data_IF_827228431152
#
_entry.id   IF_827228431152
#
_cell.length_a   1.000
_cell.length_b   1.000
_cell.length_c   1.000
_cell.angle_alpha   90.00
_cell.angle_beta   90.00
_cell.angle_gamma   90.00
#
_symmetry.space_group_name_H-M   'P 1'
#
loop_
_entity.id
_entity.type
_entity.pdbx_description
1 polymer ?
#
# COMPACT_ATOMS: atom_id res chain seq x y z
N UNK A 1 13.19 1.42 -10.96
CA UNK A 1 11.66 1.63 -12.00
C UNK A 1 12.12 2.41 -13.51
N UNK A 2 11.08 1.60 -14.04
CA UNK A 2 11.46 1.86 -15.27
C UNK A 2 11.35 3.38 -16.01
N UNK A 3 10.74 4.14 -14.96
CA UNK A 3 10.62 5.46 -15.85
C UNK A 3 12.36 6.58 -15.05
N UNK A 4 13.02 5.50 -14.57
CA UNK A 4 14.23 5.92 -14.30
C UNK A 4 14.84 6.69 -15.68
N UNK A 5 15.58 7.69 -15.29
CA UNK A 5 16.94 8.12 -16.10
C UNK A 5 17.47 7.17 -17.02
N UNK A 6 18.43 6.27 -16.50
CA UNK A 6 19.02 5.30 -16.99
C UNK A 6 18.04 4.03 -17.90
N UNK A 7 16.97 4.33 -17.26
CA UNK A 7 15.96 3.17 -18.12
C UNK A 7 15.24 3.58 -19.35
N UNK A 8 14.96 5.28 -19.19
CA UNK A 8 14.40 5.94 -20.07
C UNK A 8 14.81 6.68 -21.72
N UNK A 9 15.95 6.33 -21.05
CA UNK A 9 17.03 7.00 -22.28
C UNK A 9 17.25 5.96 -23.18
N UNK A 10 16.73 4.54 -22.96
CA UNK A 10 16.67 3.75 -23.61
C UNK A 10 16.06 3.58 -24.92
N UNK A 11 16.15 4.18 -26.33
CA UNK A 11 15.51 4.70 -27.17
C UNK A 11 14.61 3.25 -27.85
N UNK A 12 16.00 2.41 -28.27
CA UNK A 12 15.97 1.13 -29.28
C UNK A 12 15.60 0.19 -28.63
N UNK A 13 15.30 0.29 -27.02
CA UNK A 13 14.66 -0.84 -26.07
C UNK A 13 12.83 -0.66 -26.43
N UNK A 14 12.76 0.86 -25.54
CA UNK A 14 11.61 1.43 -25.83
C UNK A 14 10.74 1.18 -26.92
N UNK A 15 11.39 1.30 -28.55
CA UNK A 15 10.60 0.79 -29.69
C UNK A 15 10.43 -0.47 -29.79
N UNK A 16 10.59 -1.34 -29.00
CA UNK A 16 10.32 -3.42 -28.94
C UNK A 16 8.87 -3.23 -28.06
N UNK A 17 8.42 -2.56 -26.89
CA UNK A 17 7.78 -2.53 -26.41
C UNK A 17 6.35 -1.66 -26.60
N UNK A 18 5.31 -2.69 -26.14
CA UNK A 18 4.03 -2.21 -27.02
C UNK A 18 3.55 -1.26 -25.14
N UNK A 19 3.89 0.23 -25.84
CA UNK A 19 3.63 1.06 -24.68
C UNK A 19 2.12 1.07 -24.20
N UNK A 20 1.34 0.89 -24.60
CA UNK A 20 -0.10 1.28 -24.43
C UNK A 20 -0.54 0.69 -23.03
N UNK A 21 -0.63 -0.76 -23.05
CA UNK A 21 -0.67 -1.33 -21.71
C UNK A 21 0.03 -0.34 -20.21
N UNK A 22 1.74 -0.22 -20.78
CA UNK A 22 2.63 0.47 -19.96
C UNK A 22 1.52 2.01 -19.11
N UNK A 23 1.43 2.73 -20.62
CA UNK A 23 1.01 3.83 -20.59
C UNK A 23 -0.56 4.01 -19.49
N UNK A 24 -1.18 3.10 -19.45
CA UNK A 24 -2.32 2.80 -18.95
C UNK A 24 -1.81 2.52 -17.80
N UNK A 25 -1.11 1.65 -17.10
CA UNK A 25 -0.23 1.75 -15.34
C UNK A 25 0.13 2.84 -15.40
N UNK A 26 1.21 3.73 -15.80
CA UNK A 26 1.48 5.26 -15.59
C UNK A 26 0.44 5.79 -14.98
N UNK A 27 -0.84 5.79 -15.90
CA UNK A 27 -1.91 6.57 -15.44
C UNK A 27 -2.54 6.51 -14.14
N UNK A 28 -2.63 4.87 -14.05
CA UNK A 28 -2.84 4.55 -12.53
C UNK A 28 -2.17 5.33 -11.04
N UNK A 29 -0.67 5.14 -11.32
CA UNK A 29 0.07 5.79 -10.44
C UNK A 29 0.44 7.14 -10.32
N UNK A 30 -0.35 7.80 -11.00
CA UNK A 30 0.45 9.36 -11.45
C UNK A 30 0.72 10.31 -10.20
N UNK A 31 2.11 10.19 -9.55
CA UNK A 31 2.05 10.93 -8.26
C UNK A 31 1.89 12.81 -8.82
N UNK A 32 1.79 13.32 -10.06
CA UNK A 32 1.31 14.87 -10.17
C UNK A 32 -0.06 15.06 -10.18
N UNK A 33 -1.05 13.54 -9.68
CA UNK A 33 -2.48 13.92 -9.23
C UNK A 33 -2.69 13.66 -7.72
N UNK A 34 -2.05 13.79 -7.10
CA UNK A 34 -1.80 13.12 -5.56
C UNK A 34 -2.19 11.85 -5.59
N UNK A 35 -2.16 10.52 -6.86
CA UNK A 35 -2.86 9.67 -6.89
C UNK A 35 -4.38 9.27 -6.89
N UNK A 36 -4.83 10.58 -7.49
CA UNK A 36 -6.36 10.74 -7.31
C UNK A 36 -6.78 9.16 -8.23
N UNK A 37 -6.69 8.84 -9.44
CA UNK A 37 -7.13 7.46 -9.32
C UNK A 37 -6.57 6.18 -8.58
N UNK A 38 -5.68 5.92 -8.09
CA UNK A 38 -5.33 5.13 -7.12
C UNK A 38 -6.31 4.80 -6.23
N UNK A 39 -5.92 6.01 -4.78
CA UNK A 39 -6.75 5.82 -4.23
C UNK A 39 -7.77 5.05 -4.30
N UNK A 40 -8.93 5.55 -4.58
CA UNK A 40 -10.44 5.58 -5.11
C UNK A 40 -10.36 3.74 -5.30
N UNK A 41 -9.70 3.51 -6.41
CA UNK A 41 -9.46 1.50 -6.98
C UNK A 41 -8.83 1.05 -5.77
N UNK A 42 -7.69 1.43 -5.22
CA UNK A 42 -7.44 0.94 -3.75
C UNK A 42 -8.42 0.33 -2.80
N UNK A 43 -9.20 1.61 -2.30
CA UNK A 43 -10.59 1.08 -1.80
C UNK A 43 -11.61 0.56 -2.09
N UNK A 44 -11.81 0.43 -3.81
CA UNK A 44 -13.08 -1.06 -3.89
C UNK A 44 -12.47 -1.98 -3.98
N UNK A 45 -10.57 -2.00 -4.23
CA UNK A 45 -10.27 -3.30 -4.33
C UNK A 45 -10.00 -4.26 -2.89
N UNK A 46 -9.84 -3.47 -1.91
CA UNK A 46 -10.17 -3.70 -0.35
C UNK A 46 -11.44 -4.37 -0.05
N UNK A 47 -12.18 -3.16 -0.48
CA UNK A 47 -13.92 -3.57 -0.11
C UNK A 47 -14.30 -4.63 -1.05
N UNK A 48 -13.78 -5.44 -2.11
CA UNK A 48 -13.89 -6.42 -2.63
C UNK A 48 -13.32 -7.78 -2.04
N UNK A 49 -11.97 -7.75 -1.60
CA UNK A 49 -11.12 -8.25 -0.83
C UNK A 49 -11.90 -8.80 0.80
N UNK A 50 -12.41 -7.57 1.48
CA UNK A 50 -13.02 -8.37 2.32
C UNK A 50 -14.63 -9.20 2.42
N UNK A 51 -15.25 -8.57 1.14
CA UNK A 51 -16.62 -8.87 0.64
C UNK A 51 -16.20 -10.66 0.36
N UNK A 52 -14.80 -10.90 0.14
CA UNK A 52 -14.18 -12.32 -0.27
C UNK A 52 -13.39 -12.82 0.73
N UNK A 53 -13.76 -12.41 2.11
CA UNK A 53 -13.16 -12.89 3.63
C UNK A 53 -11.62 -13.04 3.36
N UNK A 54 -10.46 -12.27 2.23
CA UNK A 54 -9.19 -12.13 2.54
C UNK A 54 -8.69 -13.75 1.54
N UNK A 55 -9.59 -14.21 0.82
CA UNK A 55 -9.12 -15.25 0.38
C UNK A 55 -7.58 -14.93 -1.08
N UNK A 56 -7.31 -16.30 -0.92
CA UNK A 56 -5.60 -16.20 -1.40
C UNK A 56 -5.49 -15.46 -2.63
N UNK A 57 -6.61 -15.69 -3.69
CA UNK A 57 -6.91 -15.35 -4.78
C UNK A 57 -7.00 -13.59 -5.29
N UNK A 58 -7.69 -13.10 -3.82
CA UNK A 58 -8.04 -11.80 -3.36
C UNK A 58 -7.53 -10.91 -2.83
N UNK A 59 -6.40 -11.04 -2.83
CA UNK A 59 -5.11 -10.10 -1.70
C UNK A 59 -4.57 -9.25 -2.66
N UNK A 60 -5.20 -7.69 -2.01
CA UNK A 60 -4.38 -6.44 -2.43
C UNK A 60 -3.35 -5.75 -1.64
N UNK A 61 -2.13 -5.88 -1.90
CA UNK A 61 -1.31 -4.58 -1.33
C UNK A 61 -1.21 -3.26 -1.96
N UNK A 62 -1.37 -2.44 -0.95
CA UNK A 62 -1.20 -1.14 -0.85
C UNK A 62 0.28 -0.58 -0.97
N UNK A 63 0.64 0.35 -2.11
CA UNK A 63 2.00 0.83 -1.80
C UNK A 63 1.99 1.53 -0.47
N UNK A 64 2.96 0.69 0.31
CA UNK A 64 3.12 1.56 1.43
C UNK A 64 3.18 3.11 1.73
N UNK A 65 4.19 3.51 0.95
CA UNK A 65 4.62 4.71 0.83
C UNK A 65 3.86 5.91 0.55
N UNK A 66 2.66 5.44 -0.11
CA UNK A 66 1.52 6.66 -0.22
C UNK A 66 0.70 6.56 1.35
N UNK A 67 0.34 5.89 1.77
CA UNK A 67 -0.18 5.34 2.56
C UNK A 67 0.46 6.33 4.07
N UNK A 68 2.34 6.35 4.41
CA UNK A 68 2.96 6.98 5.17
C UNK A 68 2.69 8.68 4.67
N UNK A 69 2.85 8.63 3.29
CA UNK A 69 2.93 10.44 3.26
C UNK A 69 1.35 10.88 4.01
N UNK A 70 -0.07 10.57 3.95
CA UNK A 70 -0.84 10.15 4.24
C UNK A 70 -0.85 11.01 5.79
N UNK A 71 -0.30 9.99 6.29
CA UNK A 71 0.35 10.21 8.02
C UNK A 71 1.22 11.43 7.80
N UNK A 72 2.12 11.43 7.34
CA UNK A 72 3.05 12.49 7.67
C UNK A 72 2.59 13.72 7.34
N UNK A 73 1.86 14.07 6.16
CA UNK A 73 0.68 15.26 5.87
C UNK A 73 0.30 15.53 7.22
N UNK A 74 -0.74 14.81 7.73
CA UNK A 74 -1.76 14.97 9.02
C UNK A 74 -0.77 15.66 9.94
N UNK A 75 0.35 14.66 10.21
CA UNK A 75 1.42 15.03 11.14
C UNK A 75 2.40 16.32 11.60
N UNK A 76 2.04 17.00 10.13
CA UNK A 76 3.15 17.83 9.40
C UNK A 76 2.47 19.24 9.52
N UNK A 77 1.01 19.09 8.96
CA UNK A 77 0.33 19.97 8.33
C UNK A 77 -0.84 20.67 9.82
N UNK A 78 -0.89 20.05 11.06
CA UNK A 78 -1.46 20.29 12.10
C UNK A 78 -0.67 20.66 13.29
N UNK A 79 -0.81 21.64 14.32
CA UNK A 79 -0.66 21.79 15.14
C UNK A 79 -0.64 20.89 16.17
N UNK A 80 0.27 19.95 17.39
CA UNK A 80 -0.17 19.55 18.23
C UNK A 80 -1.64 20.09 19.48
N UNK A 81 -1.24 21.44 19.41
CA UNK A 81 -2.27 22.13 20.64
C UNK A 81 -2.82 22.98 19.48
N UNK A 82 -3.80 23.44 20.33
CA UNK A 82 -4.73 24.90 19.70
C UNK A 82 -4.10 25.88 20.03
N UNK A 83 -4.62 26.76 19.71
CA UNK A 83 -4.49 28.67 20.03
C UNK A 83 -4.68 28.97 21.66
N UNK A 84 -5.54 28.04 21.70
CA UNK A 84 -6.00 28.41 23.51
C UNK A 84 -4.80 27.64 24.46
N UNK A 85 -4.23 26.90 23.52
CA UNK A 85 -3.22 25.73 24.78
C UNK A 85 -3.88 24.31 24.85
N UNK A 86 -5.14 24.18 24.14
CA UNK A 86 -5.84 22.43 24.49
C UNK A 86 -4.96 22.06 23.38
N UNK A 87 -5.45 20.54 23.35
CA UNK A 87 -4.65 19.08 22.91
C UNK A 87 -5.98 19.31 21.43
N UNK A 88 -5.19 19.07 20.29
CA UNK A 88 -5.66 19.36 19.04
C UNK A 88 -6.33 17.81 18.60
N UNK A 89 -7.13 17.30 19.48
CA UNK A 89 -7.80 16.09 19.54
C UNK A 89 -8.25 15.92 17.93
N UNK A 90 -8.83 16.38 17.15
CA UNK A 90 -8.91 16.02 15.36
C UNK A 90 -7.90 15.61 14.94
N UNK A 91 -6.53 16.39 15.40
CA UNK A 91 -5.09 15.75 14.58
C UNK A 91 -5.44 14.60 15.54
N UNK A 92 -5.24 13.91 16.58
CA UNK A 92 -5.11 12.99 17.05
C UNK A 92 -6.13 11.88 16.92
N UNK A 93 -7.84 12.50 16.46
CA UNK A 93 -8.53 11.67 16.26
C UNK A 93 -8.14 11.00 14.70
N UNK A 94 -8.06 11.99 13.64
CA UNK A 94 -7.36 11.53 12.18
C UNK A 94 -6.06 10.67 12.37
N UNK A 95 -5.17 10.97 13.16
CA UNK A 95 -3.92 10.13 12.74
C UNK A 95 -4.08 8.36 13.79
N UNK A 96 -5.59 8.26 14.78
CA UNK A 96 -5.69 7.40 15.04
C UNK A 96 -6.88 6.38 14.81
N UNK A 97 -7.58 6.94 13.53
CA UNK A 97 -8.68 6.47 12.60
C UNK A 97 -7.39 5.55 11.64
N UNK A 98 -6.83 6.67 10.98
CA UNK A 98 -6.06 6.19 10.30
C UNK A 98 -5.07 4.63 10.80
N UNK A 99 -4.77 4.71 11.97
CA UNK A 99 -4.02 3.77 12.44
C UNK A 99 -4.63 2.50 12.44
N UNK A 100 -5.89 2.66 13.53
CA UNK A 100 -6.90 1.35 13.35
C UNK A 100 -7.20 1.33 11.94
N UNK A 101 -7.71 2.12 10.59
CA UNK A 101 -8.34 1.53 9.59
C UNK A 101 -7.14 1.06 8.38
N UNK A 102 -6.26 1.99 8.13
CA UNK A 102 -4.98 1.78 7.12
C UNK A 102 -4.32 0.37 7.52
N UNK A 103 -3.81 1.23 9.28
CA UNK A 103 -2.54 0.45 9.39
C UNK A 103 -2.65 -0.95 10.08
N UNK A 104 -3.84 -1.26 10.91
CA UNK A 104 -3.93 -2.45 11.06
C UNK A 104 -4.11 -3.25 9.82
N UNK A 105 -4.50 -3.05 8.40
CA UNK A 105 -5.35 -3.56 7.64
C UNK A 105 -3.86 -3.60 6.42
N UNK A 106 -2.87 -3.01 6.49
CA UNK A 106 -1.65 -3.34 6.15
C UNK A 106 -0.81 -4.22 7.11
N UNK A 107 -0.56 -4.63 8.09
CA UNK A 107 -0.47 -5.52 8.86
C UNK A 107 -0.94 -6.71 8.76
N UNK A 108 -1.88 -7.07 8.81
CA UNK A 108 -3.22 -8.01 9.09
C UNK A 108 -2.57 -8.94 7.28
N UNK A 109 -2.59 -7.75 6.39
CA UNK A 109 -2.14 -7.85 5.11
C UNK A 109 -0.77 -8.27 5.10
N UNK A 110 0.21 -8.17 5.74
CA UNK A 110 1.55 -8.74 5.91
C UNK A 110 1.19 -10.20 6.06
N UNK A 111 0.54 -10.41 7.23
CA UNK A 111 0.39 -11.50 7.71
C UNK A 111 -0.20 -12.93 6.78
N UNK A 112 -1.53 -12.53 5.92
CA UNK A 112 -2.00 -12.79 4.74
C UNK A 112 -1.26 -13.38 3.63
N UNK A 113 -0.56 -12.04 3.15
CA UNK A 113 0.65 -12.72 2.02
C UNK A 113 1.88 -13.65 2.67
N UNK A 114 2.50 -13.52 3.74
CA UNK A 114 3.21 -14.51 4.67
C UNK A 114 2.77 -16.13 4.45
N UNK A 115 0.84 -16.20 4.99
CA UNK A 115 0.57 -17.18 4.96
C UNK A 115 0.17 -17.77 3.31
N UNK A 116 -0.19 -17.13 2.33
CA UNK A 116 -0.38 -17.34 1.05
C UNK A 116 1.15 -17.96 0.16
N UNK A 117 2.19 -17.30 0.65
CA UNK A 117 3.33 -17.23 0.22
C UNK A 117 3.49 -19.12 0.65
N UNK A 118 3.33 -19.17 1.93
CA UNK A 118 3.43 -20.67 2.70
C UNK A 118 2.34 -21.76 1.48
N UNK A 119 1.32 -21.43 1.62
CA UNK A 119 0.03 -22.08 0.86
C UNK A 119 0.95 -22.45 -0.50
N UNK A 120 1.31 -22.03 -1.71
CA UNK A 120 1.78 -21.21 -2.69
C UNK A 120 3.43 -22.34 -2.47
N UNK A 121 4.39 -22.31 -1.71
CA UNK A 121 5.39 -23.48 -1.57
C UNK A 121 5.51 -22.79 0.08
N UNK A 122 5.57 -24.80 0.49
CA UNK A 122 5.67 -24.91 2.06
C UNK A 122 6.71 -24.61 2.49
N UNK A 123 6.86 -24.12 3.69
CA UNK A 123 8.23 -24.04 4.75
C UNK A 123 9.80 -24.88 4.57
N UNK A 124 10.64 -24.65 3.80
CA UNK A 124 11.98 -25.71 3.92
C UNK A 124 12.46 -25.37 4.47
N UNK A 125 12.64 -24.22 5.56
CA UNK A 125 13.83 -23.93 6.48
C UNK A 125 13.31 -23.91 7.89
N UNK A 126 13.62 -24.52 9.50
CA UNK A 126 13.32 -24.05 10.07
C UNK A 126 13.31 -22.89 10.37
N UNK A 127 13.55 -21.83 10.09
CA UNK A 127 13.20 -20.51 10.14
C UNK A 127 12.04 -20.31 9.85
N UNK A 128 11.34 -20.75 8.53
CA UNK A 128 10.36 -21.04 7.82
C UNK A 128 9.39 -21.69 8.65
N UNK A 129 9.64 -22.24 9.35
CA UNK A 129 8.37 -23.31 9.54
C UNK A 129 8.47 -22.71 10.81
N UNK A 130 9.36 -22.18 11.95
CA UNK A 130 9.00 -21.41 12.94
C UNK A 130 7.99 -20.15 13.04
N UNK A 131 8.29 -19.60 11.53
CA UNK A 131 8.04 -18.23 10.87
C UNK A 131 5.99 -18.57 11.24
N UNK A 132 6.33 -19.99 9.90
CA UNK A 132 4.80 -20.32 9.96
C UNK A 132 4.15 -20.76 10.90
N UNK A 133 4.28 -21.31 11.97
CA UNK A 133 3.77 -21.66 13.08
C UNK A 133 3.09 -20.25 13.80
N UNK A 134 4.38 -19.53 14.08
CA UNK A 134 4.03 -18.02 14.60
C UNK A 134 2.46 -17.37 14.09
N UNK A 135 2.77 -17.80 12.60
CA UNK A 135 1.45 -16.73 11.80
C UNK A 135 0.17 -17.79 12.06
N UNK A 136 0.13 -18.67 12.35
CA UNK A 136 -1.09 -19.79 12.54
C UNK A 136 -2.11 -19.46 13.91
#
# INVERSE_FOLDING_TARGET
GLNMQPIRRLKRTWGKVQMEKFQQLEQYINVSKNFATYSPTLKVAMEEAEKYGWKTDKIVIPFTSIVLQDVYFIKTHSKDYTTAGGINLKKYYSMAKFISEEFLLIVFFCIALMLASFACEPPASIGEKEKHRSLQ
#
